data_IF_609052285612
#
_entry.id   IF_609052285612
#
_cell.length_a   1.000
_cell.length_b   1.000
_cell.length_c   1.000
_cell.angle_alpha   90.00
_cell.angle_beta   90.00
_cell.angle_gamma   90.00
#
_symmetry.space_group_name_H-M   'P 1'
#
loop_
_entity.id
_entity.type
_entity.pdbx_description
1 polymer ?
#
# COMPACT_ATOMS: atom_id res chain seq x y z
N UNK A 1 11.14 18.11 19.57
CA UNK A 1 12.04 17.54 18.78
C UNK A 1 11.72 16.50 18.01
N UNK A 2 10.82 15.55 18.39
CA UNK A 2 10.75 14.45 17.26
C UNK A 2 10.51 15.19 15.99
N UNK A 3 9.32 15.81 16.31
CA UNK A 3 8.30 16.33 14.99
C UNK A 3 9.07 17.48 13.68
N UNK A 4 10.33 18.35 15.06
CA UNK A 4 11.40 19.00 13.97
C UNK A 4 11.68 17.90 13.56
N UNK A 5 12.54 17.02 13.61
CA UNK A 5 13.71 15.97 13.23
C UNK A 5 12.48 15.31 11.87
N UNK A 6 11.68 15.12 12.16
CA UNK A 6 11.10 14.13 10.93
C UNK A 6 10.66 15.67 9.55
N UNK A 7 10.36 16.43 10.03
CA UNK A 7 10.31 17.94 9.46
C UNK A 7 11.54 18.07 8.77
N UNK A 8 12.67 18.04 8.76
CA UNK A 8 13.99 18.08 7.96
C UNK A 8 14.38 16.93 7.10
N UNK A 9 13.40 15.74 7.92
CA UNK A 9 14.32 14.71 7.03
C UNK A 9 13.42 14.23 5.91
N UNK A 10 11.60 15.02 6.03
CA UNK A 10 11.00 14.70 4.88
C UNK A 10 11.42 15.89 3.64
N UNK A 11 11.45 17.24 3.86
CA UNK A 11 12.25 17.66 3.23
C UNK A 11 13.35 17.76 2.52
N UNK A 12 14.76 17.15 3.28
CA UNK A 12 15.73 16.91 3.03
C UNK A 12 15.34 15.48 1.79
N UNK A 13 14.32 14.40 1.87
CA UNK A 13 14.22 13.50 1.19
C UNK A 13 13.24 14.39 0.08
N UNK A 14 12.24 15.05 -0.21
CA UNK A 14 11.56 15.90 -1.06
C UNK A 14 12.43 16.23 -2.25
N UNK A 15 13.39 17.16 -1.41
CA UNK A 15 14.47 17.55 -2.29
C UNK A 15 15.53 16.51 -3.48
N UNK A 16 15.86 15.52 -2.47
CA UNK A 16 16.56 14.58 -3.67
C UNK A 16 15.55 13.72 -4.57
N UNK A 17 14.08 13.63 -3.77
CA UNK A 17 13.07 13.01 -4.72
C UNK A 17 13.03 14.37 -6.36
N UNK A 18 13.14 15.54 -5.69
CA UNK A 18 13.04 16.55 -7.07
C UNK A 18 14.12 16.39 -8.14
N UNK A 19 15.25 16.10 -7.69
CA UNK A 19 16.66 16.14 -8.03
C UNK A 19 16.68 15.00 -9.09
N UNK A 20 16.36 13.91 -8.21
CA UNK A 20 16.40 12.87 -9.24
C UNK A 20 15.42 12.39 -10.59
N UNK A 21 14.03 13.37 -10.29
CA UNK A 21 12.41 13.22 -11.28
C UNK A 21 13.08 14.38 -12.39
N UNK A 22 14.41 15.23 -12.00
CA UNK A 22 14.98 15.98 -13.83
C UNK A 22 15.59 14.94 -14.75
N UNK A 23 16.37 14.45 -14.10
CA UNK A 23 17.34 13.23 -15.03
C UNK A 23 16.48 11.84 -15.30
N UNK A 24 17.04 11.32 -16.32
CA UNK A 24 16.66 9.94 -17.11
C UNK A 24 16.90 8.75 -15.99
N UNK A 25 17.74 8.87 -15.94
CA UNK A 25 18.11 7.53 -14.51
C UNK A 25 17.59 7.97 -13.49
N UNK A 26 17.54 9.18 -12.69
CA UNK A 26 16.51 9.30 -11.60
C UNK A 26 15.41 8.69 -11.73
N UNK A 27 14.70 9.14 -12.86
CA UNK A 27 13.43 8.37 -13.21
C UNK A 27 13.09 7.18 -13.23
N UNK A 28 14.06 6.48 -13.76
CA UNK A 28 14.07 5.21 -13.74
C UNK A 28 13.99 4.22 -12.51
N UNK A 29 15.48 4.88 -11.37
CA UNK A 29 15.47 4.59 -10.68
C UNK A 29 13.99 4.59 -9.43
N UNK A 30 13.52 6.15 -9.54
CA UNK A 30 12.34 6.18 -8.96
C UNK A 30 11.02 5.07 -9.40
N UNK A 31 11.35 4.86 -10.71
CA UNK A 31 10.05 3.34 -11.32
C UNK A 31 10.09 2.26 -10.54
N UNK A 32 11.87 2.05 -10.58
CA UNK A 32 11.79 0.54 -10.37
C UNK A 32 11.88 0.39 -8.14
N UNK A 33 12.35 1.83 -7.06
CA UNK A 33 11.50 1.89 -6.07
C UNK A 33 9.92 1.66 -6.09
N UNK A 34 9.34 2.85 -6.50
CA UNK A 34 7.87 2.15 -6.94
C UNK A 34 7.51 1.26 -7.22
N UNK A 35 7.53 0.29 -7.57
CA UNK A 35 7.35 -1.22 -8.22
C UNK A 35 7.61 -2.07 -7.27
N UNK A 36 8.71 -2.00 -6.68
CA UNK A 36 9.12 -2.33 -5.96
C UNK A 36 7.86 -2.65 -4.09
N UNK A 37 7.84 -1.48 -3.85
CA UNK A 37 7.12 -0.92 -2.53
C UNK A 37 5.43 -1.36 -3.22
N UNK A 38 5.23 -1.52 -4.61
CA UNK A 38 3.60 -1.54 -5.04
C UNK A 38 3.47 -3.38 -5.29
N UNK A 39 4.55 -3.93 -5.21
CA UNK A 39 4.62 -5.45 -5.56
C UNK A 39 5.02 -5.69 -3.89
N UNK A 40 5.00 -5.22 -2.76
CA UNK A 40 4.86 -5.67 -1.25
C UNK A 40 3.72 -6.27 -1.19
N UNK A 41 3.70 -7.49 -1.33
CA UNK A 41 2.12 -7.99 -1.03
C UNK A 41 2.09 -8.69 0.39
N UNK A 42 0.83 -8.78 1.41
CA UNK A 42 0.94 -9.61 2.53
C UNK A 42 -0.21 -10.69 1.90
N UNK A 43 0.39 -12.00 2.27
CA UNK A 43 -0.96 -12.90 2.72
C UNK A 43 -1.67 -12.84 3.51
N UNK A 44 -3.24 -12.97 3.74
CA UNK A 44 -3.50 -12.85 4.86
C UNK A 44 -4.95 -13.92 4.75
N UNK A 45 -4.76 -15.06 5.65
CA UNK A 45 -5.90 -16.13 5.64
C UNK A 45 -7.05 -15.84 6.43
N UNK A 46 -7.94 -16.10 5.72
CA UNK A 46 -9.41 -15.63 6.11
C UNK A 46 -10.55 -16.62 5.31
N UNK A 47 -10.94 -17.50 5.57
CA UNK A 47 -11.77 -18.07 4.77
C UNK A 47 -11.35 -18.54 3.32
N UNK A 48 -10.07 -18.74 3.60
CA UNK A 48 -9.57 -18.69 2.07
C UNK A 48 -8.50 -17.70 1.92
N UNK A 49 -7.24 -17.77 0.29
CA UNK A 49 -6.42 -16.90 0.76
C UNK A 49 -6.63 -15.26 -0.06
N UNK A 50 -6.42 -14.21 0.68
CA UNK A 50 -6.42 -12.90 0.58
C UNK A 50 -5.31 -12.68 0.31
N UNK A 51 -4.80 -11.40 -0.86
CA UNK A 51 -3.71 -10.81 -1.02
C UNK A 51 -3.44 -9.73 -1.25
N UNK A 52 -2.74 -8.70 -0.09
CA UNK A 52 -3.46 -7.50 -0.16
C UNK A 52 -1.64 -6.92 -0.48
N UNK A 53 -1.62 -5.61 -1.44
CA UNK A 53 -0.96 -5.27 -1.72
C UNK A 53 -1.04 -4.09 -0.50
N UNK A 54 0.79 -3.49 0.19
CA UNK A 54 1.01 -2.97 1.59
C UNK A 54 2.17 -2.65 1.46
N UNK A 55 2.33 -1.22 0.64
CA UNK A 55 3.34 -0.17 -0.17
C UNK A 55 4.17 0.10 1.04
N UNK A 56 3.38 0.41 2.46
CA UNK A 56 3.76 1.04 4.06
C UNK A 56 3.53 0.12 5.03
N UNK A 57 3.39 0.95 5.84
CA UNK A 57 3.43 0.09 7.90
C UNK A 57 2.06 0.15 7.78
N UNK A 58 1.12 1.51 7.75
CA UNK A 58 0.16 1.07 8.03
C UNK A 58 -1.15 0.32 7.04
N UNK A 59 -0.60 0.62 5.74
CA UNK A 59 -1.14 -0.63 4.73
C UNK A 59 -0.87 -2.03 5.32
N UNK A 60 0.46 -2.21 5.78
CA UNK A 60 0.15 -3.86 6.22
C UNK A 60 -0.64 -4.11 8.02
N UNK A 61 -0.49 -3.05 8.51
CA UNK A 61 -1.44 -3.18 9.90
C UNK A 61 -2.60 -3.34 9.71
N UNK A 62 -3.36 -2.26 8.54
CA UNK A 62 -4.92 -3.05 8.09
C UNK A 62 -4.90 -4.70 7.53
N UNK A 63 -4.13 -4.71 6.41
CA UNK A 63 -3.95 -6.12 5.96
C UNK A 63 -3.79 -6.99 7.06
N UNK A 64 -3.19 -7.14 8.41
CA UNK A 64 -3.10 -7.98 9.41
C UNK A 64 -4.30 -7.55 10.61
N UNK A 65 -5.13 -6.90 10.22
CA UNK A 65 -6.01 -6.59 10.82
C UNK A 65 -7.70 -6.30 10.00
N UNK A 66 -7.27 -6.72 9.13
CA UNK A 66 -9.20 -6.93 8.71
C UNK A 66 -9.75 -8.13 9.14
N UNK A 67 -9.17 -9.35 9.32
CA UNK A 67 -9.78 -10.00 9.95
C UNK A 67 -10.83 -9.76 11.12
N UNK A 68 -9.97 -9.45 11.95
CA UNK A 68 -10.72 -8.85 13.13
C UNK A 68 -11.31 -7.48 13.90
N UNK A 69 -11.07 -6.37 12.31
CA UNK A 69 -11.72 -5.24 12.91
C UNK A 69 -13.02 -5.35 11.95
N UNK A 70 -13.27 -5.95 11.23
CA UNK A 70 -13.80 -5.43 10.01
C UNK A 70 -14.76 -7.38 9.96
N UNK A 71 -15.84 -7.54 10.85
CA UNK A 71 -16.22 -8.45 10.30
C UNK A 71 -17.16 -8.87 9.48
N UNK A 72 -18.13 -7.79 9.44
CA UNK A 72 -19.28 -7.67 8.69
C UNK A 72 -19.43 -7.65 7.24
N UNK A 73 -17.67 -6.75 6.97
CA UNK A 73 -17.27 -6.49 5.38
C UNK A 73 -16.89 -8.15 5.12
N UNK A 74 -16.08 -8.89 5.95
CA UNK A 74 -15.47 -10.39 5.52
C UNK A 74 -17.35 -11.52 5.46
N UNK A 75 -18.26 -10.98 6.12
CA UNK A 75 -19.28 -11.37 5.53
C UNK A 75 -20.04 -11.47 3.95
N UNK A 76 -19.69 -9.98 4.19
CA UNK A 76 -20.61 -9.48 2.29
C UNK A 76 -19.09 -10.02 1.54
N UNK A 77 -18.72 -10.34 1.60
CA UNK A 77 -17.43 -10.68 0.63
C UNK A 77 -17.17 -12.10 0.42
N UNK A 78 -17.94 -12.83 1.62
CA UNK A 78 -17.87 -14.09 1.39
C UNK A 78 -19.39 -14.38 0.44
N UNK A 79 -19.99 -13.61 0.86
CA UNK A 79 -21.38 -13.56 0.21
C UNK A 79 -21.03 -13.29 -2.09
N UNK A 80 -20.14 -12.83 -1.96
CA UNK A 80 -19.85 -12.90 -3.67
C UNK A 80 -19.37 -13.79 -4.44
N UNK A 81 -20.21 -14.22 -5.50
CA UNK A 81 -19.66 -15.45 -6.15
C UNK A 81 -18.65 -15.65 -6.59
N UNK A 82 -17.94 -17.02 -6.85
CA UNK A 82 -16.65 -16.99 -7.29
C UNK A 82 -15.97 -16.72 -8.46
N UNK A 83 -15.14 -16.06 -8.81
CA UNK A 83 -14.93 -15.84 -10.05
C UNK A 83 -15.83 -14.42 -10.32
N UNK A 84 -16.26 -13.65 -9.54
CA UNK A 84 -16.15 -12.42 -10.05
C UNK A 84 -15.76 -11.00 -9.78
N UNK A 85 -15.62 -10.44 -10.73
CA UNK A 85 -14.83 -8.87 -10.46
C UNK A 85 -15.86 -7.83 -9.57
N UNK A 86 -15.22 -7.21 -9.04
CA UNK A 86 -16.20 -6.03 -8.15
C UNK A 86 -15.39 -4.82 -8.44
N UNK A 87 -15.65 -4.20 -9.42
CA UNK A 87 -15.67 -3.04 -9.71
C UNK A 87 -16.19 -1.47 -9.03
N UNK A 88 -15.69 -1.29 -7.94
CA UNK A 88 -16.10 -0.18 -7.42
C UNK A 88 -16.28 1.06 -7.66
N UNK A 89 -17.82 1.79 -7.85
CA UNK A 89 -17.80 3.04 -8.42
C UNK A 89 -17.48 4.07 -6.98
N UNK A 90 -16.57 4.46 -7.13
CA UNK A 90 -15.84 5.35 -6.21
C UNK A 90 -16.54 6.86 -6.65
N UNK A 91 -17.42 7.38 -5.68
CA UNK A 91 -18.04 8.80 -6.21
C UNK A 91 -17.62 9.73 -5.47
#
# INVERSE_FOLDING_TARGET
MRVIIKSCITKTISFIVFLLRETLIGRFVLEVVIHKLMNHVVEVNHKGKMFFTTPNDLNRFRANTFSTKEPDTSEWIDQISENSIFLGHWR
#
